data_IF_204297703417
#
_entry.id   IF_204297703417
#
_cell.length_a   1.000
_cell.length_b   1.000
_cell.length_c   1.000
_cell.angle_alpha   90.00
_cell.angle_beta   90.00
_cell.angle_gamma   90.00
#
_symmetry.space_group_name_H-M   'P 1'
#
loop_
_entity.id
_entity.type
_entity.pdbx_description
1 polymer ?
#
# COMPACT_ATOMS: atom_id res chain seq x y z
N UNK A 1 -37.11 -17.71 18.94
CA UNK A 1 -36.05 -18.61 19.16
C UNK A 1 -35.02 -18.42 19.93
N UNK A 2 -34.41 -18.05 21.24
CA UNK A 2 -33.12 -17.72 21.71
C UNK A 2 -31.80 -18.39 20.46
N UNK A 3 -31.34 -17.50 20.28
CA UNK A 3 -30.23 -17.76 18.85
C UNK A 3 -29.18 -18.24 19.60
N UNK A 4 -28.25 -19.09 19.26
CA UNK A 4 -27.27 -20.26 19.81
C UNK A 4 -25.82 -19.28 19.31
N UNK A 5 -25.46 -18.37 20.37
CA UNK A 5 -24.48 -17.76 19.96
C UNK A 5 -23.32 -18.25 21.09
N UNK A 6 -22.04 -18.55 20.29
CA UNK A 6 -20.97 -19.59 21.10
C UNK A 6 -20.01 -18.06 20.83
N UNK A 7 -18.94 -17.59 21.71
CA UNK A 7 -18.10 -16.96 21.09
C UNK A 7 -16.46 -17.42 21.89
N UNK A 8 -15.39 -18.14 20.94
CA UNK A 8 -14.30 -18.92 21.33
C UNK A 8 -13.43 -17.19 21.56
N UNK A 9 -12.88 -17.22 22.81
CA UNK A 9 -12.14 -15.94 23.05
C UNK A 9 -10.83 -16.51 23.39
N UNK A 10 -9.71 -15.50 23.70
CA UNK A 10 -8.60 -15.97 24.39
C UNK A 10 -8.34 -14.64 25.11
N UNK A 11 -7.48 -14.86 26.11
CA UNK A 11 -7.05 -13.58 26.94
C UNK A 11 -6.09 -12.93 26.30
N UNK A 12 -6.05 -11.65 27.26
CA UNK A 12 -5.63 -10.48 26.68
C UNK A 12 -6.11 -9.91 25.05
N UNK A 13 -6.89 -10.59 24.48
CA UNK A 13 -7.66 -10.76 23.18
C UNK A 13 -8.05 -9.44 23.24
N UNK A 14 -7.80 -7.88 22.42
CA UNK A 14 -8.91 -6.59 22.15
C UNK A 14 -9.89 -7.05 21.64
N UNK A 15 -10.04 -8.04 20.54
CA UNK A 15 -10.80 -8.22 19.49
C UNK A 15 -12.12 -8.65 20.16
N UNK A 16 -11.59 -10.07 21.12
CA UNK A 16 -12.40 -10.50 21.53
C UNK A 16 -13.45 -10.10 22.62
N UNK A 17 -12.55 -8.51 23.76
CA UNK A 17 -13.20 -7.42 24.16
C UNK A 17 -14.79 -6.98 23.30
N UNK A 18 -14.41 -6.29 22.12
CA UNK A 18 -15.16 -5.75 21.06
C UNK A 18 -16.13 -7.02 20.79
N UNK A 19 -15.75 -7.83 20.44
CA UNK A 19 -16.94 -8.58 20.10
C UNK A 19 -18.21 -9.23 21.14
N UNK A 20 -17.78 -9.22 22.88
CA UNK A 20 -18.37 -9.47 23.83
C UNK A 20 -18.95 -7.98 23.97
N UNK A 21 -18.78 -6.87 23.88
CA UNK A 21 -19.61 -5.25 23.75
C UNK A 21 -20.44 -5.52 22.47
N UNK A 22 -20.01 -5.90 21.31
CA UNK A 22 -20.95 -5.68 20.24
C UNK A 22 -21.90 -6.57 20.56
N UNK A 23 -21.65 -7.88 20.83
CA UNK A 23 -22.38 -8.85 20.91
C UNK A 23 -23.93 -8.26 22.41
N UNK A 24 -23.07 -8.02 23.56
CA UNK A 24 -23.96 -7.14 24.30
C UNK A 24 -24.81 -6.27 24.53
N UNK A 25 -24.26 -5.38 23.01
CA UNK A 25 -24.93 -4.45 22.46
C UNK A 25 -26.18 -4.82 21.77
N UNK A 26 -26.07 -5.52 20.74
CA UNK A 26 -27.13 -6.67 20.24
C UNK A 26 -28.24 -7.03 20.85
N UNK A 27 -27.90 -7.21 21.93
CA UNK A 27 -28.95 -8.37 22.78
C UNK A 27 -28.79 -9.32 22.86
N UNK A 28 -27.56 -10.29 22.50
CA UNK A 28 -27.57 -11.49 22.18
C UNK A 28 -26.49 -12.00 23.74
N UNK A 29 -27.51 -12.86 23.81
CA UNK A 29 -26.75 -13.89 25.30
C UNK A 29 -25.52 -14.65 24.23
N UNK A 30 -24.30 -15.02 24.84
CA UNK A 30 -23.54 -15.78 24.39
C UNK A 30 -22.92 -16.63 25.10
N UNK A 31 -21.97 -18.08 25.19
CA UNK A 31 -21.65 -19.19 25.64
C UNK A 31 -20.06 -18.28 25.43
N UNK A 32 -19.62 -18.03 26.38
CA UNK A 32 -17.93 -17.40 26.43
C UNK A 32 -16.99 -18.70 26.53
N UNK A 33 -16.36 -19.45 25.30
CA UNK A 33 -15.12 -20.54 25.40
C UNK A 33 -13.80 -19.76 25.44
N UNK A 34 -13.18 -19.73 26.50
CA UNK A 34 -11.88 -18.72 26.46
C UNK A 34 -11.07 -20.20 25.93
N UNK A 35 -10.42 -20.32 25.37
CA UNK A 35 -9.17 -21.32 24.54
C UNK A 35 -8.09 -20.62 25.55
N UNK A 36 -7.64 -19.99 26.10
CA UNK A 36 -6.46 -20.05 26.51
C UNK A 36 -6.52 -20.41 27.94
N UNK A 37 -7.69 -20.89 28.62
CA UNK A 37 -8.43 -21.39 29.88
C UNK A 37 -8.78 -22.28 29.69
N UNK A 38 -9.42 -22.80 28.95
CA UNK A 38 -9.38 -24.52 28.72
C UNK A 38 -9.02 -24.87 27.00
N UNK A 39 -8.02 -25.54 27.14
CA UNK A 39 -7.67 -25.89 25.79
C UNK A 39 -8.23 -27.03 25.28
N UNK A 40 -9.37 -27.95 25.77
CA UNK A 40 -10.46 -28.89 24.83
C UNK A 40 -11.32 -27.47 23.92
N UNK A 41 -11.58 -26.42 24.22
CA UNK A 41 -12.02 -25.33 23.21
C UNK A 41 -11.37 -25.16 22.10
N UNK A 42 -9.76 -25.18 22.48
CA UNK A 42 -8.92 -25.03 21.04
C UNK A 42 -8.85 -26.06 19.76
N UNK A 43 -8.98 -27.62 21.12
CA UNK A 43 -9.22 -28.49 20.19
C UNK A 43 -10.57 -28.64 19.42
N UNK A 44 -11.66 -28.33 19.69
CA UNK A 44 -13.20 -28.23 19.44
C UNK A 44 -12.67 -26.99 17.83
N UNK A 45 -11.80 -26.32 17.96
CA UNK A 45 -11.74 -25.06 16.63
C UNK A 45 -10.67 -25.60 15.80
N UNK A 46 -10.03 -26.54 15.80
CA UNK A 46 -8.91 -27.10 15.49
C UNK A 46 -9.42 -28.78 14.26
N UNK A 47 -10.54 -29.15 14.94
CA UNK A 47 -11.44 -30.12 14.75
C UNK A 47 -12.36 -29.85 13.04
N UNK A 48 -12.56 -28.12 13.33
CA UNK A 48 -12.74 -27.75 12.28
C UNK A 48 -12.16 -26.63 11.18
N UNK A 49 -11.16 -27.37 11.43
CA UNK A 49 -9.69 -26.33 10.34
C UNK A 49 -9.57 -24.85 10.80
N UNK A 50 -9.84 -24.41 12.40
CA UNK A 50 -9.83 -23.01 12.64
C UNK A 50 -8.60 -22.92 13.96
N UNK A 51 -7.88 -22.58 13.62
CA UNK A 51 -6.64 -22.59 14.40
C UNK A 51 -6.47 -20.61 14.78
N UNK A 52 -7.55 -20.17 15.50
CA UNK A 52 -7.70 -18.51 15.77
C UNK A 52 -8.66 -18.16 16.50
N UNK A 53 -8.43 -17.45 17.35
CA UNK A 53 -9.66 -16.58 18.23
C UNK A 53 -9.61 -15.77 18.46
N UNK A 54 -10.71 -14.77 17.91
CA UNK A 54 -11.84 -14.93 18.44
C UNK A 54 -12.39 -15.53 17.06
N UNK A 55 -13.74 -16.29 17.65
CA UNK A 55 -14.34 -17.32 16.72
C UNK A 55 -15.49 -17.31 17.10
N UNK A 56 -16.55 -16.31 16.62
CA UNK A 56 -17.92 -16.69 17.36
C UNK A 56 -18.89 -17.15 15.95
N UNK A 57 -19.38 -18.59 16.81
CA UNK A 57 -20.80 -18.82 16.00
C UNK A 57 -22.05 -18.94 15.75
N UNK A 58 -22.89 -17.89 15.31
CA UNK A 58 -24.41 -17.58 15.58
C UNK A 58 -25.12 -18.68 14.90
N UNK A 59 -25.97 -19.31 15.33
CA UNK A 59 -26.74 -20.04 14.69
C UNK A 59 -25.80 -21.41 13.78
N UNK A 60 -25.53 -21.84 14.20
CA UNK A 60 -24.26 -22.40 13.51
C UNK A 60 -23.17 -22.00 12.31
N UNK A 61 -23.48 -20.55 11.98
CA UNK A 61 -22.91 -19.85 10.70
C UNK A 61 -21.11 -19.46 11.88
N UNK A 62 -20.28 -19.90 10.93
CA UNK A 62 -19.01 -19.34 11.60
C UNK A 62 -18.23 -18.03 11.11
N UNK A 63 -18.04 -17.00 12.45
CA UNK A 63 -17.49 -15.65 12.07
C UNK A 63 -15.94 -15.72 12.77
N UNK A 64 -14.81 -16.09 11.81
CA UNK A 64 -13.44 -15.98 12.18
C UNK A 64 -13.04 -14.22 12.14
N UNK A 65 -12.69 -14.27 13.39
CA UNK A 65 -12.11 -12.79 13.51
C UNK A 65 -13.33 -11.76 14.04
N UNK A 66 -12.54 -10.73 14.29
CA UNK A 66 -13.70 -9.44 14.57
C UNK A 66 -14.21 -8.98 12.87
N UNK A 67 -15.50 -9.69 12.96
CA UNK A 67 -16.22 -8.79 11.43
C UNK A 67 -17.78 -8.42 11.69
N UNK A 68 -17.88 -7.42 12.17
CA UNK A 68 -18.85 -6.80 12.95
C UNK A 68 -20.08 -6.18 12.00
N UNK A 69 -19.84 -6.08 10.90
CA UNK A 69 -20.76 -5.61 9.71
C UNK A 69 -21.58 -7.15 9.10
N UNK A 70 -19.93 -8.05 8.87
CA UNK A 70 -21.34 -9.46 8.27
C UNK A 70 -21.80 -10.02 9.23
N UNK A 71 -21.30 -9.72 10.77
CA UNK A 71 -22.44 -10.57 11.65
C UNK A 71 -23.84 -10.18 11.80
N UNK A 72 -23.53 -8.68 12.34
CA UNK A 72 -24.89 -7.49 11.93
C UNK A 72 -26.17 -7.93 10.75
N UNK A 73 -24.90 -7.88 9.41
CA UNK A 73 -25.65 -8.28 8.29
C UNK A 73 -26.56 -9.80 8.30
N UNK A 74 -25.94 -10.92 9.04
CA UNK A 74 -26.32 -12.10 8.89
C UNK A 74 -27.80 -11.91 10.12
N UNK A 75 -27.41 -11.30 11.43
CA UNK A 75 -28.11 -11.48 12.14
C UNK A 75 -29.64 -10.50 11.51
N UNK A 76 -29.98 -10.20 10.68
CA UNK A 76 -30.61 -8.83 10.48
C UNK A 76 -30.83 -7.67 11.26
N UNK A 77 -29.51 -7.19 11.69
CA UNK A 77 -29.24 -5.84 12.57
C UNK A 77 -29.35 -4.78 11.12
N UNK A 78 -30.28 -3.65 11.00
CA UNK A 78 -29.97 -2.64 10.35
C UNK A 78 -30.16 -1.43 11.39
N UNK A 79 -28.89 -0.48 11.37
CA UNK A 79 -28.86 0.52 11.76
C UNK A 79 -30.24 1.46 11.58
N UNK A 80 -31.14 1.58 12.67
CA UNK A 80 -31.86 2.33 12.60
C UNK A 80 -32.03 2.84 13.88
N UNK A 81 -32.15 4.53 14.08
CA UNK A 81 -32.28 5.09 15.82
C UNK A 81 -33.40 5.01 16.57
N UNK A 82 -33.10 3.83 17.27
CA UNK A 82 -34.25 3.76 18.25
C UNK A 82 -33.37 4.76 19.26
N UNK A 83 -34.55 5.82 19.75
CA UNK A 83 -33.69 7.23 20.78
C UNK A 83 -34.59 6.13 22.05
N UNK A 84 -33.87 6.34 22.73
CA UNK A 84 -33.59 6.55 24.22
C UNK A 84 -32.52 6.13 25.28
N UNK A 85 -31.72 7.01 25.62
CA UNK A 85 -31.34 7.00 26.91
C UNK A 85 -29.88 6.25 27.41
N UNK A 86 -28.67 7.11 27.70
CA UNK A 86 -27.41 6.52 28.27
C UNK A 86 -26.06 6.54 28.02
N UNK A 87 -25.46 7.25 27.75
CA UNK A 87 -23.73 7.15 28.71
C UNK A 87 -23.18 7.04 26.95
N UNK A 88 -22.46 8.14 27.05
CA UNK A 88 -20.88 7.83 26.28
C UNK A 88 -21.05 8.16 24.87
N UNK A 89 -20.95 9.32 24.18
CA UNK A 89 -20.61 9.35 22.45
C UNK A 89 -19.20 9.45 22.60
N UNK A 90 -18.58 7.91 21.93
CA UNK A 90 -17.73 7.98 20.98
C UNK A 90 -18.42 8.36 19.80
N UNK A 91 -18.57 9.45 18.61
CA UNK A 91 -19.09 9.65 17.49
C UNK A 91 -18.36 9.04 16.47
N UNK A 92 -18.60 7.67 16.27
CA UNK A 92 -18.14 7.81 15.08
C UNK A 92 -18.35 8.76 13.88
N UNK A 93 -17.42 9.64 13.19
CA UNK A 93 -17.32 10.20 12.13
C UNK A 93 -17.47 9.57 10.92
N UNK A 94 -18.42 9.83 10.12
CA UNK A 94 -18.63 9.29 8.69
C UNK A 94 -17.29 9.56 8.21
N UNK A 95 -16.49 8.64 7.55
CA UNK A 95 -15.20 9.25 6.52
C UNK A 95 -15.52 9.93 5.62
N UNK A 96 -14.80 11.22 6.01
CA UNK A 96 -15.07 12.40 4.90
C UNK A 96 -14.22 12.54 3.91
N UNK A 97 -14.92 12.13 2.96
CA UNK A 97 -14.23 12.12 1.50
C UNK A 97 -13.98 13.71 1.32
N UNK A 98 -12.25 13.80 1.40
CA UNK A 98 -11.60 15.14 1.56
C UNK A 98 -11.17 15.39 -0.05
N UNK A 99 -11.79 14.78 -1.03
CA UNK A 99 -11.23 15.04 -2.42
C UNK A 99 -12.88 15.72 -3.34
N UNK A 100 -12.44 16.97 -3.08
CA UNK A 100 -13.18 17.62 -3.85
C UNK A 100 -12.84 17.47 -5.76
N UNK A 101 -14.21 17.86 -6.52
CA UNK A 101 -13.75 18.27 -7.95
C UNK A 101 -13.03 19.32 -8.08
N UNK A 102 -12.83 19.36 -9.82
CA UNK A 102 -11.96 20.52 -9.96
C UNK A 102 -13.31 21.42 -10.45
N UNK A 103 -13.22 22.86 -10.08
CA UNK A 103 -13.93 23.68 -10.35
C UNK A 103 -13.64 25.32 -10.05
N UNK A 104 -14.12 26.06 -10.76
CA UNK A 104 -13.51 27.73 -11.25
C UNK A 104 -12.79 28.31 -9.76
N UNK A 105 -12.88 27.78 -8.55
CA UNK A 105 -12.15 28.09 -7.29
C UNK A 105 -11.08 27.89 -7.63
N UNK A 106 -11.13 26.25 -7.92
CA UNK A 106 -9.65 25.70 -7.81
C UNK A 106 -8.74 26.11 -8.75
N UNK A 107 -9.61 26.39 -10.06
CA UNK A 107 -8.57 26.70 -11.70
C UNK A 107 -8.12 28.14 -11.71
N UNK A 108 -8.96 29.32 -10.53
CA UNK A 108 -8.87 30.82 -10.45
C UNK A 108 -7.80 30.99 -9.55
N UNK A 109 -6.92 30.70 -8.93
CA UNK A 109 -6.21 29.91 -7.82
C UNK A 109 -4.71 30.01 -8.29
N UNK A 110 -3.48 30.65 -8.06
CA UNK A 110 -2.34 30.31 -7.99
C UNK A 110 -1.37 29.63 -6.89
N UNK A 111 -1.13 28.14 -6.76
CA UNK A 111 -0.97 27.62 -5.45
C UNK A 111 0.44 27.77 -5.53
N UNK A 112 1.08 27.81 -3.92
CA UNK A 112 2.43 28.03 -3.31
C UNK A 112 2.77 26.82 -4.23
N UNK A 113 2.56 25.79 -3.66
CA UNK A 113 3.07 24.14 -3.77
C UNK A 113 1.72 23.40 -4.37
N UNK A 114 1.82 23.00 -5.58
CA UNK A 114 1.26 21.59 -6.46
C UNK A 114 1.71 20.12 -6.08
N UNK A 115 0.98 19.40 -5.40
CA UNK A 115 1.48 17.86 -5.39
C UNK A 115 0.99 16.77 -6.57
N UNK A 116 1.52 16.38 -7.43
CA UNK A 116 0.81 15.12 -8.40
C UNK A 116 0.89 13.94 -7.77
N UNK A 117 0.24 13.34 -7.11
CA UNK A 117 -0.23 11.87 -6.40
C UNK A 117 0.17 12.67 -5.00
N UNK A 118 -1.77 11.41 -4.69
CA UNK A 118 -1.90 11.47 -2.81
C UNK A 118 -1.40 10.58 -2.08
N UNK A 119 -0.33 9.80 -2.07
CA UNK A 119 0.36 8.87 -1.49
C UNK A 119 1.36 9.32 -0.91
N UNK A 120 2.03 8.97 0.39
CA UNK A 120 2.91 8.95 0.78
C UNK A 120 3.77 10.22 0.83
N UNK A 121 4.26 9.53 -0.13
CA UNK A 121 5.10 11.73 -0.54
C UNK A 121 4.34 12.86 -0.95
N UNK A 122 3.57 12.92 -1.80
CA UNK A 122 2.81 13.63 -1.75
C UNK A 122 1.82 14.34 -0.44
N UNK A 123 1.60 13.32 0.08
CA UNK A 123 0.35 13.83 1.42
C UNK A 123 1.74 14.45 2.27
N UNK A 124 2.66 13.39 2.52
CA UNK A 124 4.34 14.12 3.43
C UNK A 124 4.02 15.90 3.21
N UNK A 125 4.09 15.60 1.74
CA UNK A 125 4.87 17.13 1.26
C UNK A 125 3.71 18.13 1.35
N UNK A 126 2.47 17.83 1.43
CA UNK A 126 1.75 18.69 1.33
C UNK A 126 1.20 18.87 2.95
N UNK A 127 1.84 18.19 4.11
CA UNK A 127 1.33 18.21 5.42
C UNK A 127 2.90 19.46 5.81
N UNK A 128 3.88 19.06 5.27
CA UNK A 128 5.19 20.34 5.50
C UNK A 128 4.81 21.63 4.76
N UNK A 129 4.22 21.75 3.64
CA UNK A 129 4.19 23.09 2.90
C UNK A 129 3.05 24.09 3.66
N UNK A 130 1.55 23.02 3.75
CA UNK A 130 0.63 23.90 4.58
C UNK A 130 1.15 24.50 6.05
N UNK A 131 1.47 23.58 6.99
CA UNK A 131 2.37 24.32 8.10
C UNK A 131 2.98 25.53 7.93
N UNK A 132 3.84 25.03 6.75
CA UNK A 132 4.79 26.67 6.47
C UNK A 132 4.01 27.54 5.29
N UNK A 133 2.26 27.63 5.94
CA UNK A 133 1.44 28.48 5.09
C UNK A 133 1.51 28.45 3.96
N UNK A 134 2.11 27.63 3.05
CA UNK A 134 1.84 27.71 1.38
C UNK A 134 0.59 27.34 1.47
N UNK A 135 -0.06 28.13 0.23
CA UNK A 135 -1.16 27.36 -0.49
C UNK A 135 -1.36 26.59 -1.30
N UNK A 136 -1.47 25.00 -0.74
CA UNK A 136 -1.32 24.12 -1.23
C UNK A 136 -2.10 23.09 -1.54
N UNK A 137 -1.78 22.71 -2.62
CA UNK A 137 -3.22 21.48 -3.61
C UNK A 137 -2.89 20.50 -3.77
N UNK A 138 -2.93 19.01 -3.54
CA UNK A 138 -3.03 17.92 -3.79
C UNK A 138 -4.03 17.28 -4.75
N UNK A 139 -3.46 16.72 -5.88
CA UNK A 139 -4.34 16.16 -7.34
C UNK A 139 -3.99 14.88 -7.40
N UNK A 140 -4.80 14.19 -6.91
CA UNK A 140 -5.15 12.37 -7.14
C UNK A 140 -6.05 11.93 -8.61
N UNK A 141 -5.34 11.12 -9.23
CA UNK A 141 -6.43 10.40 -9.83
C UNK A 141 -7.30 9.41 -9.79
N UNK A 142 -6.86 8.93 -8.69
CA UNK A 142 -7.07 7.32 -7.54
C UNK A 142 -6.65 7.48 -6.45
N UNK A 143 -7.50 8.22 -5.57
CA UNK A 143 -6.53 7.93 -4.07
C UNK A 143 -6.56 6.97 -3.46
N UNK A 144 -7.64 5.95 -4.04
CA UNK A 144 -7.91 4.57 -3.27
C UNK A 144 -6.72 3.53 -4.16
N UNK A 145 -6.18 3.87 -4.83
CA UNK A 145 -5.72 2.92 -5.95
C UNK A 145 -3.86 3.08 -6.15
N UNK A 146 -3.56 3.93 -5.22
CA UNK A 146 -1.84 3.76 -4.46
C UNK A 146 -1.45 3.02 -4.18
N UNK A 147 -0.23 2.09 -4.39
CA UNK A 147 0.32 0.95 -3.94
C UNK A 147 0.18 0.85 -2.12
N UNK A 148 0.49 1.99 -1.67
CA UNK A 148 -0.19 1.80 -0.15
C UNK A 148 -1.37 1.95 0.64
N UNK A 149 -2.40 2.38 -0.33
CA UNK A 149 -3.58 2.20 -0.60
C UNK A 149 -4.22 0.61 -0.26
N UNK A 150 -3.78 -0.16 -1.54
CA UNK A 150 -4.11 -1.56 -2.00
C UNK A 150 -3.26 -2.70 -1.13
N UNK A 151 -2.79 -1.67 0.28
CA UNK A 151 -1.64 -2.90 1.43
C UNK A 151 -2.86 -3.67 2.44
N UNK A 152 -2.79 -4.36 2.65
CA UNK A 152 -3.80 -5.48 3.62
C UNK A 152 -3.11 -4.88 5.12
N UNK A 153 -1.58 -4.66 5.72
CA UNK A 153 -1.47 -4.88 6.42
C UNK A 153 -0.19 -4.09 6.94
N UNK A 154 0.08 -2.79 7.27
CA UNK A 154 1.32 -2.23 7.54
C UNK A 154 2.06 -2.67 9.18
N UNK A 155 3.48 -2.78 8.98
CA UNK A 155 4.25 -3.13 10.01
C UNK A 155 5.37 -3.10 10.27
N UNK A 156 5.76 -1.86 9.01
CA UNK A 156 7.21 -1.13 9.06
C UNK A 156 6.98 0.40 9.09
N UNK A 157 5.85 1.00 9.81
CA UNK A 157 5.94 2.51 9.34
C UNK A 157 6.03 2.88 10.73
N UNK A 158 7.17 3.73 11.10
CA UNK A 158 7.36 3.92 12.56
C UNK A 158 6.47 4.71 13.34
N UNK A 159 5.69 4.03 14.33
CA UNK A 159 4.70 5.02 15.09
C UNK A 159 3.20 4.49 15.00
N UNK A 160 3.33 3.88 13.50
CA UNK A 160 2.10 3.39 13.58
C UNK A 160 2.30 1.27 14.65
N UNK A 161 1.13 1.45 15.24
CA UNK A 161 1.08 0.00 16.11
C UNK A 161 0.26 -0.97 15.67
N UNK A 162 0.40 -1.99 15.04
CA UNK A 162 -0.76 -3.11 15.42
C UNK A 162 -1.50 -3.26 13.91
N UNK A 163 -2.64 -3.94 13.80
CA UNK A 163 -3.11 -4.06 12.22
C UNK A 163 -3.80 -2.98 11.69
N UNK A 164 -2.72 -1.78 11.19
CA UNK A 164 -3.35 -0.69 10.17
C UNK A 164 -3.40 -1.02 8.94
N UNK A 165 -4.29 -0.97 7.86
CA UNK A 165 -4.14 -0.85 6.58
C UNK A 165 -3.73 0.16 5.98
N UNK A 166 -3.20 -0.34 4.91
CA UNK A 166 -2.18 0.90 4.25
C UNK A 166 -3.18 1.87 3.67
N UNK A 167 -4.44 1.76 3.19
CA UNK A 167 -5.52 2.36 3.19
C UNK A 167 -5.76 3.62 4.61
N UNK A 168 -5.87 2.53 5.17
CA UNK A 168 -5.97 3.46 6.89
C UNK A 168 -4.85 4.44 7.49
N UNK A 169 -3.41 4.07 7.49
CA UNK A 169 -2.49 5.12 7.40
C UNK A 169 -2.61 6.03 5.92
N UNK A 170 -3.06 5.55 5.19
CA UNK A 170 -2.80 6.89 3.72
C UNK A 170 -4.49 8.30 4.10
N UNK A 171 -5.07 7.76 4.40
CA UNK A 171 -6.26 8.42 4.87
C UNK A 171 -5.63 9.44 6.02
N UNK A 172 -5.39 8.68 7.29
CA UNK A 172 -4.67 9.64 8.15
C UNK A 172 -3.54 10.43 7.69
N UNK A 173 -2.64 10.04 7.39
CA UNK A 173 -1.68 11.07 6.43
C UNK A 173 -2.74 12.51 5.79
N UNK A 174 -3.60 11.90 4.91
CA UNK A 174 -4.28 12.96 4.08
C UNK A 174 -4.94 13.85 5.21
N UNK A 175 -5.78 13.04 5.64
CA UNK A 175 -6.61 14.27 7.31
C UNK A 175 -5.55 15.04 7.78
N UNK A 176 -4.45 14.52 8.30
CA UNK A 176 -3.40 15.49 9.07
C UNK A 176 -3.15 16.31 7.83
N UNK A 177 -2.73 16.22 6.38
CA UNK A 177 -2.85 17.59 6.03
C UNK A 177 -3.97 18.50 5.33
N UNK A 178 -4.93 18.14 5.54
CA UNK A 178 -6.37 18.85 5.43
C UNK A 178 -6.28 19.42 6.68
N UNK A 179 -6.12 19.14 7.52
CA UNK A 179 -6.50 19.68 9.04
C UNK A 179 -5.37 21.20 9.34
N UNK A 180 -4.31 21.07 8.43
CA UNK A 180 -3.43 22.24 8.10
C UNK A 180 -3.41 23.05 7.08
N UNK A 181 -4.88 22.75 6.34
CA UNK A 181 -5.54 23.46 5.28
C UNK A 181 -4.92 23.12 3.82
N UNK A 182 -4.75 21.85 3.24
CA UNK A 182 -4.38 21.58 2.23
C UNK A 182 -5.51 21.20 1.33
N UNK A 183 -5.92 21.57 0.39
CA UNK A 183 -6.39 20.96 -0.83
C UNK A 183 -6.65 19.87 -1.29
N UNK A 184 -7.56 19.23 -1.29
CA UNK A 184 -7.26 17.91 -2.04
C UNK A 184 -8.11 17.86 -3.46
N UNK A 185 -7.86 17.30 -4.35
CA UNK A 185 -8.84 17.16 -5.72
C UNK A 185 -8.41 16.02 -6.71
N UNK A 186 -9.67 15.41 -7.05
CA UNK A 186 -8.90 14.39 -7.91
C UNK A 186 -9.46 14.48 -9.30
N UNK A 187 -8.25 14.37 -9.79
CA UNK A 187 -8.16 15.08 -11.55
C UNK A 187 -7.09 14.00 -11.48
N UNK A 188 -7.18 14.20 -13.13
CA UNK A 188 -5.62 13.49 -14.00
C UNK A 188 -5.11 14.33 -14.64
N UNK A 189 -3.95 14.29 -14.03
CA UNK A 189 -3.05 15.43 -14.93
C UNK A 189 -2.48 15.03 -16.42
N UNK A 190 -3.28 15.56 -17.46
CA UNK A 190 -2.49 14.78 -18.79
C UNK A 190 -1.33 15.45 -19.39
N UNK A 191 -1.06 17.01 -18.76
CA UNK A 191 0.31 17.46 -19.22
C UNK A 191 0.77 18.54 -18.80
N UNK A 192 2.01 19.05 -18.63
CA UNK A 192 2.40 20.24 -18.03
C UNK A 192 3.54 21.02 -18.73
N UNK A 193 3.45 22.00 -18.43
CA UNK A 193 3.87 23.51 -19.20
C UNK A 193 5.23 23.55 -17.88
N UNK A 194 6.97 23.95 -17.77
CA UNK A 194 7.70 24.34 -16.82
C UNK A 194 8.01 25.14 -17.57
N UNK A 195 7.99 26.05 -18.74
CA UNK A 195 8.92 27.05 -19.37
C UNK A 195 9.03 28.17 -19.14
N UNK A 196 8.05 28.40 -18.03
CA UNK A 196 7.86 30.06 -17.20
C UNK A 196 8.63 29.66 -15.70
N UNK A 197 9.81 30.36 -15.32
CA UNK A 197 10.41 30.45 -14.49
C UNK A 197 9.44 30.69 -13.08
N UNK A 198 8.56 31.47 -13.01
CA UNK A 198 7.65 31.71 -12.00
C UNK A 198 6.27 30.88 -11.77
N UNK A 199 5.82 30.41 -12.99
CA UNK A 199 4.67 29.51 -13.08
C UNK A 199 4.39 28.73 -13.98
N UNK A 200 4.08 27.71 -13.08
CA UNK A 200 4.23 26.33 -13.24
C UNK A 200 2.76 25.87 -13.81
N UNK A 201 2.38 25.54 -15.20
CA UNK A 201 1.17 24.85 -15.16
C UNK A 201 0.81 23.56 -15.32
N UNK A 202 -0.20 22.98 -14.93
CA UNK A 202 -0.75 21.67 -15.32
C UNK A 202 -1.99 21.40 -15.75
N UNK A 203 -2.41 20.85 -16.72
CA UNK A 203 -3.28 20.71 -17.52
C UNK A 203 -4.59 19.52 -17.00
N UNK A 204 -5.46 19.37 -16.57
CA UNK A 204 -6.55 18.29 -16.39
C UNK A 204 -7.98 18.70 -16.80
N UNK A 205 -8.83 17.81 -17.61
CA UNK A 205 -9.52 17.85 -18.36
C UNK A 205 -10.42 18.92 -18.15
N UNK A 206 -10.63 19.16 -16.64
CA UNK A 206 -11.76 20.95 -16.24
C UNK A 206 -10.81 21.89 -16.81
N UNK A 207 -9.79 22.34 -16.56
CA UNK A 207 -9.18 23.18 -17.40
C UNK A 207 -7.62 23.04 -17.09
N UNK A 208 -6.71 24.28 -16.59
CA UNK A 208 -5.11 24.53 -16.12
C UNK A 208 -5.12 25.28 -14.75
N UNK A 209 -4.37 24.17 -13.87
CA UNK A 209 -4.30 24.72 -12.73
C UNK A 209 -2.69 25.22 -12.68
N UNK A 210 -2.41 26.13 -11.62
CA UNK A 210 -1.23 26.99 -11.44
C UNK A 210 -0.92 27.18 -10.41
N UNK A 211 0.49 27.14 -10.56
CA UNK A 211 1.49 26.94 -9.31
C UNK A 211 3.00 27.52 -9.26
N UNK A 212 3.33 28.53 -8.33
CA UNK A 212 4.42 28.48 -8.20
C UNK A 212 5.36 27.48 -8.10
N UNK A 213 5.48 25.99 -7.58
CA UNK A 213 6.39 25.31 -7.24
C UNK A 213 5.51 23.63 -7.57
N UNK A 214 6.10 22.84 -7.65
CA UNK A 214 5.19 21.44 -8.26
C UNK A 214 6.38 20.24 -7.44
N UNK A 215 5.67 19.56 -7.22
CA UNK A 215 6.18 18.03 -6.49
C UNK A 215 5.57 16.98 -7.20
N UNK A 216 6.23 15.83 -7.77
CA UNK A 216 5.84 14.99 -8.48
C UNK A 216 6.06 13.84 -7.27
N UNK A 217 5.05 13.38 -6.86
CA UNK A 217 4.94 12.32 -6.37
C UNK A 217 3.87 11.09 -6.47
N UNK A 218 3.93 10.82 -8.09
CA UNK A 218 3.00 9.96 -8.78
C UNK A 218 3.46 8.10 -8.64
N UNK A 219 4.51 7.91 -7.95
CA UNK A 219 4.73 6.68 -7.14
C UNK A 219 5.14 5.74 -8.83
N UNK A 220 4.99 4.44 -8.29
CA UNK A 220 5.51 3.94 -9.69
C UNK A 220 4.47 2.84 -9.51
N UNK A 221 4.23 1.89 -10.21
CA UNK A 221 3.30 0.47 -10.38
C UNK A 221 3.90 -0.24 -11.81
N UNK A 222 3.69 -1.74 -10.82
CA UNK A 222 3.86 -2.24 -12.09
C UNK A 222 3.30 -2.73 -13.01
N UNK A 223 3.56 -2.89 -14.32
CA UNK A 223 2.50 -3.01 -15.97
C UNK A 223 1.42 -3.84 -15.52
N UNK A 224 0.06 -3.90 -15.72
CA UNK A 224 -0.69 -5.23 -15.92
C UNK A 224 -0.57 -5.46 -16.88
N UNK A 225 0.57 -6.49 -16.61
CA UNK A 225 0.40 -8.38 -16.92
C UNK A 225 -0.63 -9.06 -16.84
N UNK A 226 -1.26 -9.41 -16.26
CA UNK A 226 -2.39 -10.27 -15.45
C UNK A 226 -1.99 -11.31 -15.66
N UNK A 227 -1.17 -12.21 -14.78
CA UNK A 227 -0.98 -13.48 -14.82
C UNK A 227 -2.66 -13.78 -14.48
N UNK A 228 -3.17 -14.99 -14.91
CA UNK A 228 -4.13 -15.85 -14.60
C UNK A 228 -3.93 -15.86 -12.96
N UNK A 229 -5.17 -15.52 -12.08
CA UNK A 229 -4.90 -15.58 -10.98
C UNK A 229 -4.48 -14.40 -9.96
N UNK A 230 -2.98 -13.82 -10.51
CA UNK A 230 -2.93 -13.01 -9.76
C UNK A 230 -3.52 -12.05 -8.68
N UNK A 231 -4.72 -11.29 -9.28
CA UNK A 231 -5.27 -10.11 -9.09
C UNK A 231 -6.12 -10.57 -7.86
N UNK A 232 -6.94 -12.23 -8.15
CA UNK A 232 -7.31 -13.01 -7.28
C UNK A 232 -6.63 -13.39 -5.89
N UNK A 233 -5.54 -13.97 -5.99
CA UNK A 233 -4.40 -14.16 -4.82
C UNK A 233 -3.54 -13.09 -4.70
N UNK A 234 -3.68 -12.12 -4.70
CA UNK A 234 -3.20 -10.93 -4.20
C UNK A 234 -3.12 -10.59 -2.43
N UNK A 235 -2.28 -10.56 -1.67
CA UNK A 235 -2.20 -10.30 -0.61
C UNK A 235 -3.05 -11.84 0.30
N UNK A 236 -2.73 -12.66 -0.77
CA UNK A 236 -3.18 -14.08 -0.30
C UNK A 236 -2.05 -14.71 -1.01
N UNK A 237 -1.01 -14.68 -1.08
CA UNK A 237 0.37 -15.65 -1.22
C UNK A 237 0.64 -15.45 -3.05
N UNK A 238 -0.27 -13.76 -3.40
CA UNK A 238 0.78 -13.04 -4.61
C UNK A 238 1.19 -11.91 -3.81
N UNK A 239 2.71 -11.67 -3.58
CA UNK A 239 3.33 -10.42 -2.90
C UNK A 239 4.18 -9.77 -4.11
N UNK A 240 4.43 -8.54 -3.71
CA UNK A 240 5.34 -7.72 -5.01
C UNK A 240 6.67 -7.31 -3.77
N UNK A 241 6.40 -7.45 -2.36
CA UNK A 241 7.54 -6.90 -1.75
C UNK A 241 8.00 -8.32 -0.71
N UNK A 242 9.67 -8.78 -0.84
CA UNK A 242 9.80 -9.59 0.48
C UNK A 242 10.16 -9.01 1.52
N UNK A 243 10.71 -7.79 1.46
CA UNK A 243 10.54 -6.78 3.09
C UNK A 243 9.59 -6.82 3.47
N UNK A 244 8.30 -6.72 3.12
CA UNK A 244 7.02 -6.51 3.30
C UNK A 244 6.84 -8.09 4.00
N UNK A 245 6.54 -9.04 3.41
CA UNK A 245 5.75 -10.28 3.57
C UNK A 245 6.15 -11.57 4.09
N UNK A 246 8.39 -11.46 3.28
CA UNK A 246 8.64 -12.63 3.61
C UNK A 246 8.64 -13.14 5.19
N UNK A 247 8.15 -12.43 6.54
CA UNK A 247 8.13 -13.07 7.27
C UNK A 247 6.95 -13.90 7.61
N UNK A 248 5.71 -13.78 6.94
CA UNK A 248 4.90 -14.64 6.79
C UNK A 248 4.96 -15.77 6.01
N UNK A 249 5.87 -15.76 5.21
CA UNK A 249 6.79 -17.52 4.94
C UNK A 249 7.59 -18.08 5.34
N UNK A 250 7.68 -17.37 6.22
CA UNK A 250 8.54 -18.38 7.53
C UNK A 250 8.15 -20.26 7.07
N UNK A 251 9.52 -20.99 7.17
CA UNK A 251 9.21 -22.40 6.51
C UNK A 251 8.78 -22.59 5.52
N UNK A 252 8.15 -21.93 4.58
CA UNK A 252 7.38 -22.25 3.71
C UNK A 252 8.35 -22.22 2.14
N UNK A 253 7.52 -23.07 1.08
CA UNK A 253 8.09 -22.84 -0.25
C UNK A 253 7.40 -21.67 -1.01
N UNK A 254 8.21 -21.49 -1.64
CA UNK A 254 8.07 -19.73 -2.59
C UNK A 254 8.48 -19.90 -3.76
N UNK A 255 7.65 -19.12 -4.71
CA UNK A 255 8.62 -19.09 -5.81
C UNK A 255 8.99 -17.20 -6.28
N UNK A 256 9.77 -16.98 -6.64
CA UNK A 256 10.18 -15.11 -7.15
C UNK A 256 10.33 -15.60 -8.88
N UNK A 257 9.37 -14.50 -9.43
CA UNK A 257 9.74 -14.65 -10.59
C UNK A 257 10.29 -13.41 -10.93
N UNK A 258 10.95 -13.13 -11.90
CA UNK A 258 11.90 -11.98 -12.60
C UNK A 258 12.92 -12.43 -12.81
N UNK A 259 13.64 -11.45 -13.88
CA UNK A 259 14.57 -11.73 -14.77
C UNK A 259 15.45 -9.88 -14.41
N UNK A 260 15.65 -9.52 -13.15
CA UNK A 260 16.75 -8.29 -13.04
C UNK A 260 17.53 -8.68 -11.66
N UNK A 261 18.17 -7.79 -11.66
CA UNK A 261 19.13 -8.02 -10.06
C UNK A 261 18.12 -7.59 -8.91
N UNK A 262 17.34 -6.66 -9.38
CA UNK A 262 15.83 -7.01 -8.04
C UNK A 262 15.25 -7.90 -7.79
N UNK A 263 15.07 -9.14 -8.87
CA UNK A 263 14.54 -10.50 -8.30
C UNK A 263 15.54 -11.14 -7.78
N UNK A 264 16.80 -11.31 -7.89
CA UNK A 264 17.93 -12.09 -7.48
C UNK A 264 18.08 -11.37 -5.80
N UNK A 265 18.16 -9.83 -5.47
CA UNK A 265 18.05 -9.62 -4.23
C UNK A 265 16.76 -9.77 -3.32
N UNK A 266 15.73 -9.85 -4.05
CA UNK A 266 14.37 -10.96 -3.47
C UNK A 266 14.51 -11.89 -2.81
N UNK A 267 15.04 -12.77 -3.60
CA UNK A 267 15.06 -14.21 -3.56
C UNK A 267 16.48 -14.93 -2.49
N UNK A 268 17.20 -13.67 -2.26
CA UNK A 268 18.27 -14.05 -1.15
C UNK A 268 17.71 -13.79 0.00
N UNK A 269 16.82 -12.20 -0.02
CA UNK A 269 15.66 -12.02 1.04
C UNK A 269 15.04 -13.36 1.81
N UNK A 270 14.40 -13.71 1.30
CA UNK A 270 13.52 -14.69 0.98
C UNK A 270 13.77 -15.95 1.62
N UNK A 271 15.35 -16.40 1.28
CA UNK A 271 16.23 -17.22 1.40
C UNK A 271 16.69 -17.80 3.01
N UNK A 272 16.20 -16.76 3.62
CA UNK A 272 16.39 -16.26 5.11
C UNK A 272 15.10 -16.70 6.33
N UNK A 273 14.34 -16.69 5.55
CA UNK A 273 12.97 -16.99 5.84
C UNK A 273 12.41 -18.18 5.50
N UNK A 274 12.51 -18.78 4.43
CA UNK A 274 11.79 -20.00 3.27
C UNK A 274 12.51 -21.25 3.69
N UNK A 275 11.58 -22.02 3.02
CA UNK A 275 12.07 -23.53 3.40
C UNK A 275 12.69 -23.72 2.07
N UNK A 276 12.02 -23.61 0.77
CA UNK A 276 12.99 -23.68 -0.51
C UNK A 276 12.25 -22.24 -0.91
N UNK A 277 12.98 -21.53 -1.66
CA UNK A 277 13.18 -20.47 -2.64
C UNK A 277 12.97 -20.54 -4.28
N UNK A 278 12.36 -20.79 -5.04
CA UNK A 278 12.52 -21.17 -6.65
C UNK A 278 12.30 -19.66 -7.51
N UNK A 279 13.69 -19.67 -7.76
CA UNK A 279 13.77 -18.18 -8.80
C UNK A 279 13.55 -18.36 -10.02
N UNK A 280 12.49 -18.32 -11.13
CA UNK A 280 11.86 -18.31 -11.93
C UNK A 280 12.28 -17.10 -12.80
N UNK A 281 12.71 -17.58 -13.47
CA UNK A 281 13.67 -16.49 -14.92
C UNK A 281 13.23 -16.69 -16.17
N UNK A 282 12.26 -16.13 -16.85
CA UNK A 282 11.93 -15.96 -18.44
C UNK A 282 12.76 -16.07 -19.59
N UNK A 283 13.91 -15.66 -19.30
CA UNK A 283 14.73 -15.84 -20.22
C UNK A 283 16.01 -16.79 -20.07
N UNK A 284 16.76 -16.98 -20.80
CA UNK A 284 18.63 -18.02 -20.72
C UNK A 284 18.79 -17.38 -19.89
N UNK A 285 19.41 -15.74 -19.71
CA UNK A 285 20.11 -15.03 -18.51
C UNK A 285 19.41 -14.14 -17.71
N UNK A 286 19.89 -13.31 -16.99
CA UNK A 286 19.19 -11.80 -16.05
C UNK A 286 19.43 -10.94 -17.31
N UNK A 287 18.86 -9.92 -16.98
CA UNK A 287 18.88 -8.36 -17.48
C UNK A 287 19.52 -7.81 -16.99
N UNK A 288 21.09 -7.03 -17.61
CA UNK A 288 21.90 -6.36 -17.13
C UNK A 288 23.26 -7.18 -16.43
N UNK A 289 23.72 -6.69 -15.80
CA UNK A 289 24.77 -7.34 -15.07
C UNK A 289 24.20 -7.48 -13.81
N UNK A 290 24.68 -8.81 -13.42
CA UNK A 290 23.68 -9.43 -11.72
C UNK A 290 25.06 -10.36 -11.29
N UNK A 291 24.95 -9.98 -9.97
CA UNK A 291 26.38 -10.82 -8.86
C UNK A 291 25.23 -11.94 -8.34
N UNK A 292 25.36 -13.49 -8.68
CA UNK A 292 25.02 -14.45 -8.26
C UNK A 292 25.98 -15.40 -7.09
N UNK A 293 26.88 -14.47 -6.75
CA UNK A 293 27.97 -14.96 -5.88
C UNK A 293 27.41 -15.53 -4.26
N UNK A 294 25.89 -14.70 -3.70
CA UNK A 294 25.82 -14.89 -2.36
C UNK A 294 24.73 -16.17 -2.87
N UNK A 295 23.82 -15.59 -3.72
CA UNK A 295 22.71 -16.41 -4.20
C UNK A 295 22.78 -18.01 -4.55
N UNK A 296 23.77 -17.99 -5.04
CA UNK A 296 24.76 -19.34 -5.37
C UNK A 296 25.31 -20.47 -4.21
N UNK A 297 25.46 -19.64 -3.46
CA UNK A 297 25.74 -20.11 -1.91
C UNK A 297 24.65 -20.52 -0.94
N UNK A 298 23.36 -20.24 -1.08
CA UNK A 298 22.38 -20.85 -0.44
C UNK A 298 21.90 -21.95 -1.11
N UNK A 299 21.52 -23.08 -0.09
CA UNK A 299 21.47 -24.06 -0.32
C UNK A 299 19.98 -24.76 -0.77
N UNK A 300 18.73 -23.82 -0.42
CA UNK A 300 17.45 -23.14 -0.58
C UNK A 300 17.31 -22.48 -1.42
N UNK A 301 18.22 -22.19 -2.09
CA UNK A 301 17.79 -21.85 -3.86
C UNK A 301 17.70 -22.40 -4.50
N UNK A 302 16.91 -22.40 -5.59
CA UNK A 302 16.80 -23.16 -7.35
C UNK A 302 16.71 -22.02 -8.40
N UNK A 303 17.88 -22.10 -9.07
CA UNK A 303 17.23 -21.36 -10.67
C UNK A 303 16.65 -22.04 -11.14
N UNK A 304 15.73 -21.58 -12.30
CA UNK A 304 14.88 -21.70 -13.25
C UNK A 304 15.06 -20.65 -14.33
N UNK A 305 16.10 -20.94 -15.26
CA UNK A 305 15.96 -20.66 -16.15
C UNK A 305 15.21 -20.76 -17.89
N UNK A 306 14.78 -19.86 -18.55
CA UNK A 306 13.45 -20.03 -19.82
C UNK A 306 12.23 -20.78 -19.15
N UNK A 307 11.94 -21.06 -17.64
CA UNK A 307 11.00 -20.94 -17.01
C UNK A 307 9.85 -20.00 -16.77
N UNK A 308 8.45 -19.83 -17.69
CA UNK A 308 7.82 -18.98 -17.61
C UNK A 308 6.27 -19.00 -16.19
N UNK A 309 6.02 -18.28 -15.97
CA UNK A 309 4.82 -18.42 -14.79
C UNK A 309 3.89 -17.94 -15.95
N UNK A 310 2.69 -18.80 -16.09
CA UNK A 310 1.29 -19.18 -17.09
C UNK A 310 0.22 -18.84 -15.81
N UNK A 311 0.16 -19.53 -14.67
CA UNK A 311 -1.13 -19.29 -13.81
C UNK A 311 -0.74 -19.39 -12.57
N UNK A 312 -1.96 -18.70 -11.58
CA UNK A 312 -1.34 -18.40 -10.00
C UNK A 312 -2.24 -19.09 -9.82
N UNK A 313 -2.94 -20.19 -8.88
CA UNK A 313 -4.35 -21.24 -8.32
C UNK A 313 -4.13 -22.01 -6.64
N UNK A 314 -5.31 -21.84 -5.99
CA UNK A 314 -5.60 -22.14 -4.66
C UNK A 314 -6.92 -22.09 -4.60
N UNK A 315 -7.35 -22.75 -3.72
CA UNK A 315 -8.80 -22.68 -3.15
C UNK A 315 -9.41 -21.01 -2.42
N UNK A 316 -8.74 -20.40 -1.29
CA UNK A 316 -8.26 -19.35 -0.20
C UNK A 316 -6.99 -18.42 -0.57
N UNK A 317 -6.10 -19.23 -1.18
CA UNK A 317 -4.57 -18.54 -0.87
C UNK A 317 -4.33 -19.42 -1.91
N UNK A 318 -2.96 -19.05 -2.68
CA UNK A 318 -1.74 -19.34 -3.67
C UNK A 318 -1.74 -20.87 -2.41
N UNK A 319 -1.96 -21.86 -3.23
CA UNK A 319 -0.84 -23.71 -2.85
C UNK A 319 -0.28 -24.06 -4.50
N UNK A 320 -0.42 -23.75 -5.58
CA UNK A 320 0.30 -24.23 -6.75
C UNK A 320 -0.05 -22.58 -7.92
N UNK A 321 1.24 -22.69 -8.76
CA UNK A 321 1.83 -22.44 -10.11
C UNK A 321 1.73 -23.42 -11.26
N UNK A 322 1.19 -22.74 -12.30
CA UNK A 322 1.33 -23.65 -13.45
C UNK A 322 2.64 -22.99 -14.12
N UNK A 323 3.67 -23.11 -14.35
CA UNK A 323 4.64 -23.01 -14.75
C UNK A 323 5.12 -24.02 -16.36
N UNK A 324 5.36 -23.14 -17.32
CA UNK A 324 5.78 -23.43 -18.63
C UNK A 324 7.51 -23.42 -18.54
N UNK A 325 8.14 -24.92 -18.15
CA UNK A 325 9.29 -25.00 -18.48
C UNK A 325 9.96 -24.72 -19.76
N UNK A 326 11.60 -25.11 -19.25
CA UNK A 326 12.40 -24.79 -20.30
C UNK A 326 12.28 -25.56 -21.68
N UNK A 327 11.50 -27.06 -21.41
CA UNK A 327 11.07 -27.17 -23.16
C UNK A 327 9.48 -27.28 -23.05
N UNK A 328 8.83 -26.27 -23.08
CA UNK A 328 7.58 -25.76 -23.55
C UNK A 328 6.71 -26.40 -22.74
N UNK A 329 6.81 -27.14 -21.80
CA UNK A 329 5.57 -27.97 -21.19
C UNK A 329 4.93 -27.39 -19.77
N UNK A 330 3.71 -27.29 -19.98
CA UNK A 330 3.38 -26.97 -18.67
C UNK A 330 3.19 -28.10 -17.30
N UNK A 331 3.86 -27.45 -16.63
CA UNK A 331 4.31 -28.29 -15.22
C UNK A 331 3.44 -27.32 -14.04
N UNK A 332 2.87 -28.53 -12.95
CA UNK A 332 2.55 -27.74 -11.68
C UNK A 332 3.30 -28.10 -10.42
N UNK A 333 4.11 -26.58 -10.04
CA UNK A 333 4.63 -26.65 -8.65
C UNK A 333 3.63 -26.21 -7.47
N UNK A 334 3.72 -26.69 -6.48
CA UNK A 334 3.25 -26.89 -4.85
C UNK A 334 4.19 -25.55 -4.45
N UNK A 335 3.84 -24.52 -4.40
CA UNK A 335 4.22 -23.32 -3.63
C UNK A 335 2.96 -22.92 -2.22
N UNK A 336 3.98 -22.31 -1.18
CA UNK A 336 3.10 -21.53 0.06
C UNK A 336 2.48 -19.98 -0.95
N UNK A 337 3.74 -19.42 -1.49
CA UNK A 337 3.44 -18.08 -1.89
C UNK A 337 4.26 -17.51 -3.28
N UNK A 338 4.07 -16.31 -4.00
CA UNK A 338 5.05 -16.24 -5.20
C UNK A 338 5.12 -14.89 -5.29
N UNK A 339 6.27 -14.41 -5.86
CA UNK A 339 7.00 -13.04 -5.66
C UNK A 339 7.11 -12.97 -6.67
N UNK A 340 6.30 -11.56 -7.74
CA UNK A 340 6.61 -11.04 -8.66
C UNK A 340 7.25 -9.69 -9.20
N UNK A 341 8.37 -9.92 -9.73
CA UNK A 341 9.33 -9.24 -10.35
C UNK A 341 9.19 -9.48 -11.66
N UNK A 342 8.74 -9.71 -12.86
CA UNK A 342 8.19 -9.83 -13.89
C UNK A 342 8.66 -8.52 -14.77
N UNK A 343 7.76 -7.34 -14.50
CA UNK A 343 8.31 -6.34 -14.92
C UNK A 343 8.24 -5.05 -14.02
N UNK A 344 9.63 -4.65 -14.30
CA UNK A 344 10.28 -3.43 -13.44
C UNK A 344 9.08 -2.97 -13.05
N UNK A 345 8.71 -1.91 -11.91
CA UNK A 345 7.92 -0.88 -11.57
C UNK A 345 7.96 0.19 -12.51
N UNK A 346 7.23 0.84 -13.44
CA UNK A 346 6.98 2.10 -14.30
C UNK A 346 6.65 3.12 -12.99
N UNK A 347 7.47 4.18 -13.36
CA UNK A 347 6.83 5.22 -12.50
C UNK A 347 5.83 6.25 -13.83
N UNK A 348 4.72 6.76 -12.68
CA UNK A 348 3.59 7.41 -13.35
C UNK A 348 4.03 8.72 -14.26
N UNK A 349 5.17 8.69 -14.85
CA UNK A 349 5.56 9.90 -15.48
C UNK A 349 5.57 10.23 -16.90
N UNK A 350 5.16 9.93 -17.61
CA UNK A 350 4.56 9.72 -18.98
C UNK A 350 4.03 10.96 -19.34
N UNK A 351 3.03 11.54 -18.41
CA UNK A 351 2.68 13.43 -18.60
C UNK A 351 3.76 14.10 -18.92
N UNK A 352 4.85 13.56 -18.29
CA UNK A 352 5.69 14.96 -18.21
C UNK A 352 6.28 15.29 -19.51
N UNK A 353 6.54 14.27 -20.87
CA UNK A 353 7.17 14.34 -21.68
C UNK A 353 8.56 14.61 -21.46
N UNK A 354 9.12 16.00 -21.80
CA UNK A 354 10.25 16.27 -21.71
C UNK A 354 10.25 17.57 -21.26
N UNK A 355 9.33 17.84 -20.41
CA UNK A 355 9.29 19.11 -19.38
C UNK A 355 10.34 19.14 -18.08
N UNK A 356 10.77 17.55 -17.73
CA UNK A 356 12.01 17.12 -16.60
C UNK A 356 12.70 16.31 -16.99
N UNK A 357 13.93 16.19 -16.71
CA UNK A 357 15.12 15.04 -17.18
C UNK A 357 14.37 14.10 -16.56
N UNK A 358 14.43 12.46 -17.29
CA UNK A 358 14.63 11.58 -16.98
C UNK A 358 15.19 10.30 -17.25
N UNK A 359 15.11 9.18 -16.62
CA UNK A 359 16.05 8.18 -17.06
C UNK A 359 15.08 6.74 -18.58
N UNK A 360 16.07 6.54 -19.15
CA UNK A 360 15.86 5.11 -19.65
C UNK A 360 14.38 4.34 -19.58
N UNK A 361 14.21 4.35 -18.31
CA UNK A 361 13.48 3.54 -17.63
C UNK A 361 11.87 4.79 -17.00
N UNK A 362 11.96 5.94 -17.77
CA UNK A 362 11.19 6.91 -17.20
C UNK A 362 11.24 7.91 -15.61
N UNK A 363 11.95 6.71 -14.72
CA UNK A 363 12.30 8.01 -13.53
C UNK A 363 12.41 9.21 -13.63
N UNK A 364 12.19 9.73 -12.76
CA UNK A 364 12.72 11.63 -12.80
C UNK A 364 14.21 11.46 -12.06
N UNK A 365 14.68 12.19 -12.67
CA UNK A 365 16.11 12.38 -12.33
C UNK A 365 16.31 13.75 -11.70
N UNK A 366 16.38 13.46 -10.11
CA UNK A 366 16.72 14.51 -8.73
C UNK A 366 18.22 15.07 -8.18
N UNK A 367 18.38 15.54 -7.76
CA UNK A 367 19.59 15.84 -7.01
C UNK A 367 18.95 15.28 -5.69
N UNK A 368 20.07 15.35 -4.55
CA UNK A 368 19.89 15.36 -3.20
C UNK A 368 19.08 15.78 -2.60
N UNK A 369 18.53 17.08 -2.44
CA UNK A 369 17.66 17.94 -1.97
C UNK A 369 16.18 17.31 -3.17
N UNK A 370 15.60 16.64 -3.97
CA UNK A 370 15.03 16.05 -4.61
C UNK A 370 14.34 17.21 -6.03
N UNK A 371 15.44 17.88 -6.39
CA UNK A 371 15.49 18.83 -7.07
C UNK A 371 15.80 18.49 -8.78
N UNK A 372 14.42 18.76 -9.11
CA UNK A 372 14.73 17.85 -11.10
C UNK A 372 15.23 19.09 -11.73
N UNK A 373 15.73 19.04 -12.70
CA UNK A 373 16.14 19.59 -13.60
C UNK A 373 15.58 21.34 -14.24
N UNK A 374 13.91 21.23 -13.50
CA UNK A 374 13.75 22.74 -13.65
C UNK A 374 13.40 23.32 -12.88
N UNK A 375 13.97 24.68 -12.33
CA UNK A 375 13.95 25.36 -10.82
C UNK A 375 12.25 25.44 -10.67
N UNK A 376 12.08 25.30 -9.10
CA UNK A 376 10.82 25.54 -8.76
C UNK A 376 10.24 23.65 -8.78
N UNK A 377 10.78 23.11 -9.63
CA UNK A 377 10.01 21.68 -9.70
C UNK A 377 10.98 20.31 -8.89
N UNK A 378 10.14 19.65 -8.11
CA UNK A 378 10.76 18.49 -7.13
C UNK A 378 9.95 17.36 -7.44
N UNK A 379 10.78 16.27 -7.13
CA UNK A 379 9.86 15.02 -7.34
C UNK A 379 10.84 13.73 -6.40
N UNK A 380 9.72 12.41 -6.08
CA UNK A 380 10.27 12.16 -4.54
C UNK A 380 9.09 10.74 -4.40
N UNK A 381 9.61 9.70 -3.72
CA UNK A 381 8.99 8.37 -3.62
C UNK A 381 9.50 8.33 -4.97
N UNK A 382 8.55 6.90 -5.04
CA UNK A 382 8.81 5.75 -6.15
C UNK A 382 8.71 6.23 -7.51
N UNK A 383 8.73 7.91 -8.21
CA UNK A 383 9.02 8.36 -8.77
C UNK A 383 10.34 8.73 -9.41
N UNK A 384 10.88 8.65 -8.72
CA UNK A 384 12.27 8.42 -8.73
C UNK A 384 13.08 7.11 -8.76
N UNK A 385 14.22 7.05 -9.40
CA UNK A 385 15.17 5.90 -9.19
C UNK A 385 15.40 5.71 -7.80
N UNK A 386 15.07 4.90 -6.96
CA UNK A 386 15.85 4.54 -5.71
C UNK A 386 16.07 2.96 -5.33
N UNK A 387 17.09 2.95 -4.90
CA UNK A 387 16.95 1.31 -4.57
C UNK A 387 16.10 1.00 -3.40
N UNK A 388 15.60 1.74 -2.79
CA UNK A 388 14.63 1.39 -1.58
C UNK A 388 12.99 1.76 -1.93
N UNK A 389 11.89 1.20 -1.95
CA UNK A 389 10.88 1.81 -2.55
C UNK A 389 9.53 1.37 -0.96
N UNK A 390 9.69 2.22 -0.02
CA UNK A 390 9.09 2.01 1.11
C UNK A 390 8.18 3.40 1.65
N UNK A 391 7.02 2.98 2.44
CA UNK A 391 6.03 4.20 2.48
C UNK A 391 7.02 5.39 3.36
N UNK A 392 7.78 4.92 4.39
CA UNK A 392 8.40 5.54 4.99
C UNK A 392 9.48 6.48 4.43
N UNK A 393 9.95 6.02 3.47
CA UNK A 393 11.07 6.80 2.75
C UNK A 393 10.46 7.96 1.63
N UNK A 394 9.49 7.05 0.68
CA UNK A 394 8.51 7.87 0.31
C UNK A 394 7.88 9.53 1.22
N UNK A 395 7.43 9.28 2.43
CA UNK A 395 7.16 10.27 3.24
C UNK A 395 8.52 11.37 3.70
N UNK A 396 9.46 10.83 3.82
CA UNK A 396 10.89 11.88 4.31
C UNK A 396 10.83 12.10 2.84
N UNK A 397 11.14 11.48 1.64
CA UNK A 397 11.48 12.31 0.33
C UNK A 397 10.28 13.69 0.28
N UNK A 398 8.65 13.65 0.39
CA UNK A 398 7.87 14.52 0.12
C UNK A 398 8.28 16.09 1.56
N UNK A 399 8.75 15.47 2.70
CA UNK A 399 9.06 16.24 3.88
C UNK A 399 9.99 17.86 2.60
N UNK A 400 11.31 16.64 2.54
CA UNK A 400 12.46 17.28 1.80
C UNK A 400 12.23 18.45 1.11
N UNK A 401 10.96 17.82 -0.04
CA UNK A 401 10.91 18.66 -1.29
C UNK A 401 10.02 19.73 -1.22
N UNK A 402 9.50 19.56 0.24
CA UNK A 402 8.21 20.93 0.68
C UNK A 402 9.36 21.72 1.23
N UNK A 403 10.36 21.21 2.18
CA UNK A 403 11.34 22.68 2.42
C UNK A 403 11.55 22.91 1.17
N UNK A 404 12.45 22.59 -0.13
CA UNK A 404 12.82 23.38 -0.83
C UNK A 404 12.07 24.10 -1.70
N UNK A 405 10.82 24.00 -1.89
CA UNK A 405 9.43 24.49 -2.61
C UNK A 405 9.20 25.48 -1.10
N UNK A 406 8.94 25.86 -0.28
CA UNK A 406 9.22 26.42 0.64
C UNK A 406 10.44 27.92 0.84
N UNK A 407 11.32 27.53 0.12
CA UNK A 407 12.66 28.20 -0.02
C UNK A 407 12.09 28.38 -1.35
N UNK A 408 11.85 28.27 -2.60
CA UNK A 408 11.61 28.22 -3.56
C UNK A 408 10.44 29.55 -3.48
N UNK A 409 8.99 29.27 -3.46
CA UNK A 409 8.15 29.88 -3.16
C UNK A 409 8.61 31.65 -2.06
N UNK A 410 9.62 31.43 -1.16
CA UNK A 410 10.05 32.42 -0.66
C UNK A 410 10.82 33.57 -1.18
N UNK A 411 11.59 32.92 -2.71
CA UNK A 411 12.99 33.18 -2.71
C UNK A 411 14.02 33.84 -2.33
N UNK A 412 14.39 32.49 -1.74
CA UNK A 412 15.24 32.49 -0.52
C UNK A 412 16.43 31.73 -1.03
N UNK A 413 17.69 32.44 -1.21
CA UNK A 413 18.60 32.20 -1.73
C UNK A 413 19.23 30.90 -1.61
N UNK A 414 19.13 30.22 -0.15
CA UNK A 414 19.82 28.93 0.56
C UNK A 414 18.22 28.30 1.57
N UNK A 415 18.64 27.36 1.57
CA UNK A 415 17.78 26.34 2.31
C UNK A 415 18.20 26.56 4.13
N UNK A 416 17.45 27.40 4.94
CA UNK A 416 18.06 27.50 6.01
C UNK A 416 18.20 26.20 6.75
N UNK A 417 19.64 25.94 7.07
CA UNK A 417 19.87 24.91 8.46
C UNK A 417 18.77 25.02 9.13
N UNK A 418 18.16 24.13 10.16
CA UNK A 418 17.84 23.67 10.80
C UNK A 418 18.89 23.33 12.41
N UNK A 419 20.21 24.00 11.97
CA UNK A 419 21.34 23.38 13.02
C UNK A 419 21.76 24.34 13.01
N UNK A 420 22.26 24.76 14.05
CA UNK A 420 23.53 26.27 14.71
C UNK A 420 25.10 26.27 13.91
#
# INVERSE_FOLDING_TARGET
MARETILYSSTGCPYCEKIKNDLKNWGLEYEERNVTVNPQFFDELHAKGIFSAPVTIIDGETFIGYRPNKMKQYLGITDEPNAAQGASTEKKEKEEDIFSKVDSNILDQVYDLVAIGGGPAGTSAAIYASRGKLNTLVIDKAPAAGTLAITHKIANYPGVRGELTGLELLQQMQLQAKDFGTTFVRANVLSVDFSDPDIKKLEVPEGTIKAKSVFIGVGAKAPLNKIKGEEEYTGRGVSYCSTCDAAFFQDRTVAVVGETEEAVHEAEALSKFCKEVRLVVPINQFKGEVDLSELEQKPNVKIYYRHRLKEITGENKVEKLIIQDDQKNEVTWEVDGVFLYLAGMKPGTDFLKNAVERDEEGYVVVDENLRTSVDGVFAGGDARRTPIKQAVISAADGAIAALGADQHVNKRAKMRPQYS
#
